data_IF_278412646465
#
_entry.id   IF_278412646465
#
_cell.length_a   1.000
_cell.length_b   1.000
_cell.length_c   1.000
_cell.angle_alpha   90.00
_cell.angle_beta   90.00
_cell.angle_gamma   90.00
#
_symmetry.space_group_name_H-M   'P 1'
#
loop_
_entity.id
_entity.type
_entity.pdbx_description
1 polymer ?
#
# COMPACT_ATOMS: atom_id res chain seq x y z
N UNK A 1 11.40 -17.25 -20.52
CA UNK A 1 10.83 -16.08 -20.53
C UNK A 1 11.42 -15.08 -18.57
N UNK A 2 12.78 -14.81 -18.72
CA UNK A 2 12.96 -14.39 -17.40
C UNK A 2 11.62 -13.03 -17.01
N UNK A 3 10.99 -13.27 -15.84
CA UNK A 3 10.23 -12.71 -15.50
C UNK A 3 11.47 -11.74 -14.66
N UNK A 4 11.70 -11.07 -14.94
CA UNK A 4 12.52 -9.60 -14.12
C UNK A 4 10.62 -9.11 -13.46
N UNK A 5 10.13 -9.59 -12.58
CA UNK A 5 8.83 -9.46 -11.75
C UNK A 5 10.08 -8.22 -10.79
N UNK A 6 9.67 -6.41 -11.34
CA UNK A 6 10.25 -5.78 -10.79
C UNK A 6 10.73 -5.61 -9.29
N UNK A 7 12.13 -5.60 -8.94
CA UNK A 7 12.17 -5.56 -7.41
C UNK A 7 11.34 -4.29 -6.31
N UNK A 8 10.42 -3.92 -7.15
CA UNK A 8 9.85 -2.90 -5.64
C UNK A 8 8.26 -3.78 -5.25
N UNK A 9 7.62 -2.88 -4.34
CA UNK A 9 6.47 -3.03 -4.09
C UNK A 9 5.47 -3.29 -5.48
N UNK A 10 4.56 -4.13 -5.63
CA UNK A 10 3.45 -4.04 -6.58
C UNK A 10 2.36 -2.86 -6.68
N UNK A 11 2.23 -2.27 -4.94
CA UNK A 11 1.52 -1.08 -4.25
C UNK A 11 2.44 -0.93 -3.43
N UNK A 12 2.56 0.70 -3.33
CA UNK A 12 2.65 1.35 -2.33
C UNK A 12 2.11 2.30 -1.88
N UNK A 13 1.84 3.16 -1.17
CA UNK A 13 0.89 3.77 -0.18
C UNK A 13 1.85 4.53 0.67
N UNK A 14 1.84 5.57 0.69
CA UNK A 14 3.06 6.74 1.67
C UNK A 14 1.66 7.71 2.09
N UNK A 15 2.13 8.13 3.65
CA UNK A 15 1.19 9.00 4.49
C UNK A 15 -0.04 9.11 4.12
N UNK A 16 -0.74 8.09 3.88
CA UNK A 16 -2.33 8.59 3.64
C UNK A 16 -3.02 8.70 4.49
N UNK A 17 -4.15 9.58 4.80
CA UNK A 17 -5.07 9.90 5.56
C UNK A 17 -6.27 10.29 4.84
N UNK A 18 -7.38 9.27 5.78
CA UNK A 18 -8.64 9.67 4.91
C UNK A 18 -9.44 9.65 6.17
N UNK A 19 -10.72 10.95 6.19
CA UNK A 19 -11.75 11.29 6.50
C UNK A 19 -12.70 10.72 6.30
N UNK A 20 -13.75 10.39 6.69
CA UNK A 20 -15.42 10.30 6.61
C UNK A 20 -15.94 11.15 7.67
N UNK A 21 -16.66 11.93 7.15
CA UNK A 21 -17.12 12.73 7.87
C UNK A 21 -16.02 13.82 8.42
N UNK A 22 -16.56 13.95 9.67
CA UNK A 22 -15.73 14.33 11.26
C UNK A 22 -14.82 13.24 11.88
N UNK A 23 -14.20 12.17 11.34
CA UNK A 23 -13.68 11.25 11.50
C UNK A 23 -12.30 11.17 11.04
N UNK A 24 -11.38 11.22 10.97
CA UNK A 24 -10.46 10.28 10.94
C UNK A 24 -9.77 8.99 10.52
N UNK A 25 -10.47 8.41 9.94
CA UNK A 25 -10.14 6.91 9.76
C UNK A 25 -9.17 6.64 9.43
N UNK A 26 -8.16 6.82 8.40
CA UNK A 26 -6.85 6.70 8.21
C UNK A 26 -6.34 8.15 8.58
N UNK A 27 -4.72 7.89 9.36
CA UNK A 27 -3.83 8.83 10.13
C UNK A 27 -2.51 8.35 9.26
N UNK A 28 -1.86 9.14 8.40
CA UNK A 28 -0.23 8.89 7.54
C UNK A 28 -0.46 7.25 7.70
N UNK A 29 -0.94 6.83 7.31
CA UNK A 29 -0.88 5.20 7.02
C UNK A 29 0.21 4.94 5.60
N UNK A 30 1.07 4.04 5.88
CA UNK A 30 1.77 3.83 4.82
C UNK A 30 2.01 1.95 4.41
N UNK A 31 1.70 1.56 4.04
CA UNK A 31 1.77 0.31 3.30
C UNK A 31 2.71 0.28 2.14
N UNK A 32 2.97 -1.15 1.70
CA UNK A 32 3.60 -1.71 0.35
C UNK A 32 2.81 -3.26 0.66
N UNK A 33 2.59 -3.78 -1.34
CA UNK A 33 2.14 -4.82 -0.90
C UNK A 33 2.99 -5.54 -2.07
N UNK A 34 3.76 -6.57 -2.31
CA UNK A 34 4.39 -6.98 -3.13
C UNK A 34 3.64 -8.02 -4.18
N UNK A 35 4.35 -8.60 -5.46
CA UNK A 35 3.55 -9.26 -6.31
C UNK A 35 3.64 -10.67 -5.58
N UNK A 36 2.39 -11.63 -5.59
CA UNK A 36 1.70 -12.59 -4.84
C UNK A 36 2.00 -12.24 -3.46
N UNK A 37 1.82 -11.50 -2.60
CA UNK A 37 1.70 -11.12 -1.64
C UNK A 37 0.22 -10.99 -1.05
N UNK A 38 -0.02 -11.71 0.29
CA UNK A 38 -1.05 -11.59 0.83
C UNK A 38 -1.14 -10.74 2.45
N UNK A 39 -1.50 -9.57 2.37
CA UNK A 39 -0.94 -9.17 3.55
C UNK A 39 -2.83 -8.77 4.35
N UNK A 40 -2.90 -9.11 5.29
CA UNK A 40 -4.28 -9.01 6.46
C UNK A 40 -4.02 -8.10 7.49
#
# INVERSE_FOLDING_TARGET
MSESGGEGPLLAVESVSVRFGALMALNRVSLDVRSGEILA
#
